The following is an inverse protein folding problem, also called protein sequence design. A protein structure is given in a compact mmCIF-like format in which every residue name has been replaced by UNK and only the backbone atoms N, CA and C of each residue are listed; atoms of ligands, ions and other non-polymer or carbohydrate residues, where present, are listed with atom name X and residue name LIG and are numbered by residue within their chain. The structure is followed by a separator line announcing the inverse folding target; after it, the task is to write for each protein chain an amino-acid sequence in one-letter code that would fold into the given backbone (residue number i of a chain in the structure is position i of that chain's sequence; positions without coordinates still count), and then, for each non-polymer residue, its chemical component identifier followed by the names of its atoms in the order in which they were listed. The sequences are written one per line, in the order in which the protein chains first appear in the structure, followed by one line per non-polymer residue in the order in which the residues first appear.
data_IF_663702798707
#
_entry.id   IF_663702798707
#
_cell.length_a   1.000
_cell.length_b   1.000
_cell.length_c   1.000
_cell.angle_alpha   90.00
_cell.angle_beta   90.00
_cell.angle_gamma   90.00
#
_symmetry.space_group_name_H-M   'P 1'
#
loop_
_entity.id
_entity.type
_entity.pdbx_description
1 polymer ?
#
# COMPACT_ATOMS: atom_id res chain seq x y z
N UNK A 1 -17.51 -23.82 -2.74
CA UNK A 1 -16.87 -24.59 -1.53
C UNK A 1 -16.04 -25.81 -2.17
N UNK A 2 -14.89 -25.96 -1.78
CA UNK A 2 -13.84 -26.81 -2.14
C UNK A 2 -13.74 -27.85 -0.85
N UNK A 3 -13.73 -29.09 -1.28
CA UNK A 3 -12.75 -30.27 -0.02
C UNK A 3 -11.86 -29.84 0.86
N UNK A 4 -11.69 -29.27 1.82
CA UNK A 4 -10.49 -28.46 2.32
C UNK A 4 -10.48 -27.14 2.31
N UNK A 5 -11.67 -26.16 2.10
CA UNK A 5 -11.68 -25.01 2.00
C UNK A 5 -12.17 -24.68 3.77
N UNK A 6 -11.51 -23.06 3.64
CA UNK A 6 -11.93 -22.79 5.30
C UNK A 6 -13.13 -22.33 5.61
N UNK A 7 -13.90 -21.67 4.43
CA UNK A 7 -15.19 -20.65 4.15
C UNK A 7 -15.77 -20.97 3.00
N UNK A 8 -16.55 -19.94 2.34
CA UNK A 8 -17.57 -19.82 1.46
C UNK A 8 -16.69 -19.85 0.29
N UNK A 9 -16.20 -18.79 0.16
CA UNK A 9 -15.09 -18.84 -0.95
C UNK A 9 -13.68 -18.77 -0.50
N UNK A 10 -12.49 -19.63 -1.04
CA UNK A 10 -11.52 -19.14 -0.56
C UNK A 10 -10.49 -18.80 -1.93
N UNK A 11 -9.35 -18.24 -1.61
CA UNK A 11 -8.56 -17.68 -2.55
C UNK A 11 -7.28 -19.17 -2.75
N UNK A 12 -7.13 -19.88 -3.73
CA UNK A 12 -6.31 -20.86 -4.03
C UNK A 12 -5.37 -20.55 -5.16
N UNK A 13 -4.22 -21.23 -4.89
CA UNK A 13 -2.99 -21.12 -5.98
C UNK A 13 -2.71 -22.62 -6.79
N UNK A 14 -2.37 -22.48 -7.95
CA UNK A 14 -2.22 -24.10 -8.46
C UNK A 14 -0.94 -23.63 -9.45
N UNK A 15 -0.04 -24.72 -9.08
CA UNK A 15 1.76 -24.83 -9.63
C UNK A 15 1.19 -24.93 -11.10
N UNK A 16 2.48 -23.95 -11.75
CA UNK A 16 2.10 -24.81 -13.43
C UNK A 16 3.17 -25.27 -13.53
N UNK A 17 2.38 -26.59 -14.48
CA UNK A 17 3.16 -27.60 -14.69
C UNK A 17 4.22 -27.96 -15.59
N UNK A 18 5.30 -28.92 -16.14
CA UNK A 18 6.34 -28.75 -16.71
C UNK A 18 5.89 -28.73 -18.28
N UNK A 19 4.31 -29.00 -18.58
CA UNK A 19 3.96 -29.40 -19.65
C UNK A 19 3.20 -28.23 -20.03
N UNK A 20 3.48 -26.75 -21.05
CA UNK A 20 2.41 -25.80 -21.73
C UNK A 20 0.90 -25.95 -21.65
N UNK A 21 0.08 -25.60 -20.81
CA UNK A 21 -1.07 -25.21 -20.35
C UNK A 21 -1.60 -26.77 -19.95
N UNK A 22 -0.81 -27.23 -18.20
CA UNK A 22 -1.09 -28.09 -16.77
C UNK A 22 -0.60 -27.19 -15.94
N UNK A 23 -1.42 -27.76 -15.10
CA UNK A 23 -1.49 -27.36 -13.43
C UNK A 23 -1.59 -28.48 -12.17
N UNK A 24 -1.00 -28.02 -11.51
CA UNK A 24 -0.96 -28.74 -10.06
C UNK A 24 -2.01 -28.70 -9.38
N UNK A 25 -2.31 -29.92 -8.60
CA UNK A 25 -3.55 -29.67 -7.57
C UNK A 25 -3.66 -28.09 -7.04
N UNK A 26 -4.86 -27.70 -7.18
CA UNK A 26 -4.60 -26.18 -6.20
C UNK A 26 -4.93 -26.26 -5.09
N UNK A 27 -3.78 -25.75 -4.32
CA UNK A 27 -3.70 -25.42 -2.65
C UNK A 27 -4.70 -24.13 -2.03
N UNK A 28 -5.18 -24.10 -1.22
CA UNK A 28 -5.39 -22.82 -0.29
C UNK A 28 -4.14 -21.76 0.14
N UNK A 29 -4.29 -20.48 -0.51
CA UNK A 29 -3.33 -19.51 -0.49
C UNK A 29 -2.31 -19.47 1.04
N UNK A 30 -3.47 -18.89 2.38
CA UNK A 30 -2.88 -19.18 3.55
C UNK A 30 -4.35 -19.10 4.56
N UNK A 31 -4.35 -19.23 5.22
CA UNK A 31 -5.01 -19.41 6.51
C UNK A 31 -5.39 -17.75 7.60
N UNK A 32 -4.33 -16.77 6.85
CA UNK A 32 -4.03 -15.43 6.60
C UNK A 32 -5.02 -14.60 5.91
N UNK A 33 -5.18 -15.41 4.48
CA UNK A 33 -5.54 -14.80 3.60
C UNK A 33 -7.25 -15.24 3.39
N UNK A 34 -7.12 -16.42 3.94
CA UNK A 34 -8.72 -16.86 3.59
C UNK A 34 -9.24 -17.50 5.09
N UNK A 35 -10.33 -17.11 5.43
CA UNK A 35 -10.98 -17.11 6.59
C UNK A 35 -12.54 -18.16 6.42
N UNK A 36 -13.27 -18.09 7.92
CA UNK A 36 -14.30 -18.90 7.20
C UNK A 36 -15.84 -18.27 6.70
N UNK A 37 -15.36 -16.87 5.83
CA UNK A 37 -16.40 -15.95 5.49
C UNK A 37 -15.98 -16.13 3.52
N UNK A 38 -16.09 -15.55 2.85
CA UNK A 38 -16.15 -15.56 1.26
C UNK A 38 -14.78 -14.62 1.34
N UNK A 39 -13.12 -15.05 0.81
CA UNK A 39 -12.75 -14.36 0.38
C UNK A 39 -11.94 -14.57 -1.21
N UNK A 40 -11.80 -13.60 -1.77
CA UNK A 40 -12.40 -13.62 -3.14
C UNK A 40 -11.59 -11.91 -3.78
N UNK A 41 -11.03 -12.30 -5.02
CA UNK A 41 -10.81 -11.04 -5.86
C UNK A 41 -9.17 -10.40 -5.09
N UNK A 42 -8.32 -11.43 -4.94
CA UNK A 42 -6.76 -11.38 -4.84
C UNK A 42 -6.07 -10.58 -6.00
N UNK A 43 -5.55 -9.50 -5.55
CA UNK A 43 -3.94 -8.80 -6.17
C UNK A 43 -2.89 -8.98 -5.30
N UNK A 44 -1.61 -8.75 -6.21
CA UNK A 44 -0.63 -9.42 -5.52
C UNK A 44 0.21 -7.74 -5.23
N UNK A 45 0.92 -7.20 -4.51
CA UNK A 45 1.87 -5.96 -4.45
C UNK A 45 2.92 -6.57 -4.89
N UNK A 46 4.00 -5.74 -5.63
CA UNK A 46 5.33 -5.86 -6.25
C UNK A 46 6.17 -6.48 -5.46
N UNK A 47 6.35 -5.50 -4.03
CA UNK A 47 6.80 -5.20 -3.07
C UNK A 47 6.45 -6.20 -1.68
N UNK A 48 7.50 -6.64 -1.29
CA UNK A 48 7.46 -7.46 0.61
C UNK A 48 6.33 -8.53 0.63
N UNK A 49 5.76 -9.35 -0.75
CA UNK A 49 4.57 -10.07 -0.91
C UNK A 49 3.76 -10.04 -0.25
N UNK A 50 3.66 -8.90 -0.11
CA UNK A 50 1.76 -8.33 -0.22
C UNK A 50 0.54 -8.82 -0.55
N UNK A 51 -0.44 -9.42 -0.26
CA UNK A 51 -1.57 -10.11 -1.03
C UNK A 51 -2.63 -8.68 -0.40
N UNK A 52 -3.55 -8.53 -1.29
CA UNK A 52 -5.15 -7.56 -0.90
C UNK A 52 -5.97 -8.61 -1.58
N UNK A 53 -6.92 -8.39 -1.06
CA UNK A 53 -8.16 -9.57 -1.47
C UNK A 53 -9.25 -8.82 -0.85
N UNK A 54 -10.46 -9.10 -1.03
CA UNK A 54 -11.85 -8.97 -0.66
C UNK A 54 -12.20 -9.90 0.40
N UNK A 55 -12.98 -9.63 1.69
CA UNK A 55 -13.33 -10.53 2.37
C UNK A 55 -14.65 -10.17 2.85
N UNK A 56 -15.63 -10.46 3.43
CA UNK A 56 -17.04 -10.03 4.28
C UNK A 56 -16.97 -11.45 5.55
N UNK A 57 -15.68 -11.40 5.74
CA UNK A 57 -15.50 -11.43 7.17
C UNK A 57 -16.22 -10.44 8.41
N UNK A 58 -16.93 -11.04 9.81
CA UNK A 58 -17.08 -10.25 10.86
C UNK A 58 -16.92 -9.07 11.23
N UNK A 59 -14.94 -9.15 11.33
CA UNK A 59 -14.22 -8.18 11.49
C UNK A 59 -14.15 -6.64 11.19
N UNK A 60 -14.76 -6.59 9.57
CA UNK A 60 -15.03 -5.61 8.72
C UNK A 60 -15.72 -4.27 9.14
N UNK A 61 -15.96 -3.93 7.92
CA UNK A 61 -17.18 -2.45 8.04
C UNK A 61 -18.06 -2.77 7.07
N UNK A 62 -18.87 -3.64 7.01
CA UNK A 62 -20.19 -3.84 6.10
C UNK A 62 -20.13 -5.08 5.55
N UNK A 63 -20.73 -5.24 4.06
CA UNK A 63 -20.67 -6.74 3.25
C UNK A 63 -19.54 -7.08 2.62
N UNK A 64 -18.30 -6.18 2.73
CA UNK A 64 -16.85 -7.01 2.12
C UNK A 64 -16.03 -5.66 1.82
N UNK A 65 -15.21 -5.82 2.58
CA UNK A 65 -13.80 -5.12 2.49
C UNK A 65 -12.92 -5.52 2.09
N UNK A 66 -11.45 -4.88 1.88
CA UNK A 66 -10.49 -5.07 1.09
C UNK A 66 -9.78 -5.32 2.36
N UNK A 67 -8.86 -6.69 2.58
CA UNK A 67 -7.85 -6.78 3.30
C UNK A 67 -6.47 -6.76 2.76
N UNK A 68 -5.54 -6.50 3.50
CA UNK A 68 -3.90 -7.24 3.22
C UNK A 68 -3.52 -8.11 4.42
N UNK A 69 -2.25 -8.69 3.78
CA UNK A 69 -1.43 -9.52 4.21
C UNK A 69 -0.12 -9.64 3.50
N UNK A 70 0.34 -9.53 4.65
CA UNK A 70 2.26 -9.84 3.78
C UNK A 70 2.15 -11.71 3.90
N UNK A 71 2.79 -12.01 2.78
CA UNK A 71 2.94 -13.61 2.58
C UNK A 71 4.18 -13.87 2.98
N UNK A 72 4.77 -14.14 4.24
CA UNK A 72 6.16 -14.37 4.78
C UNK A 72 6.41 -15.58 4.41
N UNK A 73 6.11 -16.82 3.93
CA UNK A 73 6.49 -17.82 3.58
C UNK A 73 5.65 -18.30 2.67
N UNK A 74 5.46 -17.96 1.30
CA UNK A 74 4.90 -18.65 0.17
C UNK A 74 6.05 -19.82 -0.01
N UNK A 75 5.37 -20.67 -0.75
CA UNK A 75 6.52 -22.21 -0.91
C UNK A 75 7.76 -21.47 -1.67
N UNK A 76 8.95 -21.63 -1.58
CA UNK A 76 10.50 -21.22 -1.83
C UNK A 76 10.37 -20.86 -3.28
N UNK A 77 9.46 -21.89 -3.79
CA UNK A 77 9.07 -22.35 -5.59
C UNK A 77 8.34 -21.41 -6.44
N UNK A 78 7.50 -20.33 -5.19
CA UNK A 78 5.81 -19.64 -5.64
C UNK A 78 6.41 -18.26 -6.32
N UNK A 79 6.86 -18.08 -7.46
CA UNK A 79 7.88 -16.68 -8.50
C UNK A 79 6.53 -16.08 -8.59
N UNK A 80 6.36 -15.02 -7.58
CA UNK A 80 5.52 -13.91 -7.65
C UNK A 80 5.79 -12.84 -9.17
N UNK A 81 7.12 -13.02 -9.80
CA UNK A 81 7.14 -12.27 -10.88
C UNK A 81 6.62 -12.86 -11.90
N UNK A 82 5.97 -13.90 -12.05
CA UNK A 82 5.57 -14.79 -12.75
C UNK A 82 3.74 -14.20 -12.79
N UNK A 83 3.33 -13.78 -12.02
CA UNK A 83 2.05 -13.68 -11.71
C UNK A 83 1.95 -12.13 -12.89
N UNK A 84 0.48 -12.15 -13.52
CA UNK A 84 0.10 -11.21 -14.48
C UNK A 84 0.22 -9.71 -13.05
N UNK A 85 1.03 -8.80 -13.25
CA UNK A 85 0.73 -7.49 -12.73
C UNK A 85 -0.40 -6.80 -13.07
N UNK A 86 -0.67 -6.54 -12.35
CA UNK A 86 -2.02 -5.31 -13.11
C UNK A 86 -0.61 -3.97 -13.72
N UNK A 87 -1.48 -3.69 -14.44
CA UNK A 87 -0.22 -2.34 -15.38
C UNK A 87 -0.29 -1.63 -14.31
N UNK A 88 1.08 -1.55 -13.14
CA UNK A 88 1.02 -0.36 -12.21
C UNK A 88 0.70 0.65 -13.43
N UNK A 89 0.56 1.80 -12.59
CA UNK A 89 0.65 2.78 -13.09
C UNK A 89 1.92 3.36 -13.21
N UNK A 90 2.63 3.90 -14.35
CA UNK A 90 3.84 3.92 -14.41
C UNK A 90 4.93 4.59 -13.10
N UNK A 91 5.52 4.47 -12.25
CA UNK A 91 5.65 5.25 -11.10
C UNK A 91 5.31 4.56 -10.22
N UNK A 92 6.81 4.43 -9.45
CA UNK A 92 6.94 4.16 -7.42
C UNK A 92 5.15 4.98 -6.92
N UNK A 93 4.81 5.12 -6.54
CA UNK A 93 3.65 5.39 -5.62
C UNK A 93 3.43 4.73 -4.09
N UNK A 94 3.63 5.08 -3.21
CA UNK A 94 3.40 4.83 -1.65
C UNK A 94 2.48 5.89 -0.84
N UNK A 95 1.12 5.03 -0.60
CA UNK A 95 0.58 6.21 0.06
C UNK A 95 0.73 5.51 1.78
N UNK A 96 1.54 6.55 2.05
CA UNK A 96 1.63 5.96 3.58
C UNK A 96 0.90 7.35 4.28
N UNK A 97 0.85 6.76 5.69
CA UNK A 97 0.07 7.72 6.87
C UNK A 97 -0.69 8.18 7.01
N UNK A 98 -1.69 7.92 7.15
CA UNK A 98 -3.42 8.81 8.01
C UNK A 98 -2.89 9.17 9.06
N UNK A 99 -3.34 10.92 9.06
CA UNK A 99 -2.88 11.55 9.97
C UNK A 99 -4.52 11.88 11.16
N UNK A 100 -4.55 12.07 12.57
CA UNK A 100 -5.39 12.57 12.81
C UNK A 100 -5.61 13.91 12.59
N UNK A 101 -7.37 14.23 12.96
CA UNK A 101 -7.17 15.39 12.71
C UNK A 101 -6.25 16.60 13.41
N UNK A 102 -5.59 17.93 12.42
CA UNK A 102 -4.62 18.57 13.02
C UNK A 102 -3.58 18.02 13.57
N UNK A 103 -3.45 16.63 13.16
CA UNK A 103 -2.12 16.35 13.69
C UNK A 103 -0.85 15.78 12.08
N UNK A 104 0.59 16.09 12.49
CA UNK A 104 1.17 16.54 11.43
C UNK A 104 2.44 14.78 11.89
N UNK A 105 2.48 14.19 13.02
CA UNK A 105 3.07 13.49 14.18
C UNK A 105 2.68 11.91 13.57
N UNK A 106 3.83 10.94 13.04
CA UNK A 106 3.35 10.02 12.64
C UNK A 106 2.84 8.73 14.19
N UNK A 107 1.88 7.97 13.77
CA UNK A 107 1.31 7.10 14.81
C UNK A 107 2.37 5.55 14.59
N UNK A 108 2.43 5.06 15.63
CA UNK A 108 3.65 4.14 16.10
C UNK A 108 3.30 3.26 14.95
N UNK A 109 1.93 2.49 14.81
CA UNK A 109 2.10 1.47 13.92
C UNK A 109 2.13 1.37 12.84
N UNK A 110 2.46 2.99 12.11
CA UNK A 110 3.00 3.08 11.04
C UNK A 110 4.85 3.00 10.98
N UNK A 111 5.70 2.20 11.62
CA UNK A 111 6.62 2.27 12.10
C UNK A 111 7.23 1.13 11.18
N UNK A 112 6.47 0.21 11.07
CA UNK A 112 6.76 -0.83 9.41
C UNK A 112 6.51 -0.51 8.11
N UNK A 113 6.08 0.16 8.11
CA UNK A 113 5.32 0.89 6.58
C UNK A 113 6.82 1.95 6.45
N UNK A 114 7.36 2.89 7.57
CA UNK A 114 8.38 3.34 6.99
C UNK A 114 9.67 2.67 6.63
N UNK A 115 9.97 1.44 7.56
CA UNK A 115 10.73 0.29 6.78
C UNK A 115 10.38 -0.09 5.80
N UNK A 116 9.54 -0.37 4.99
CA UNK A 116 8.97 -1.01 4.42
C UNK A 116 9.32 0.31 2.93
N UNK A 117 9.16 0.97 3.11
CA UNK A 117 9.35 1.95 2.28
C UNK A 117 10.88 2.75 1.69
N UNK A 118 11.32 2.72 3.07
CA UNK A 118 12.55 2.42 2.72
C UNK A 118 13.38 1.66 1.69
N UNK A 119 12.68 0.23 2.63
CA UNK A 119 13.61 -0.69 1.74
C UNK A 119 13.08 -0.54 0.15
N UNK A 120 11.95 0.06 -0.42
CA UNK A 120 11.41 -0.16 -1.54
C UNK A 120 12.67 0.92 -2.74
N UNK A 121 12.19 2.41 -1.59
CA UNK A 121 13.60 3.41 -2.23
C UNK A 121 14.71 2.82 -2.49
N UNK A 122 15.36 2.14 -1.51
CA UNK A 122 16.61 1.34 -2.14
C UNK A 122 16.88 0.66 -3.25
N UNK A 123 15.55 0.03 -4.08
CA UNK A 123 15.79 -0.48 -5.00
C UNK A 123 15.47 0.34 -6.59
N UNK A 124 15.78 1.76 -6.24
CA UNK A 124 16.00 2.89 -6.94
C UNK A 124 17.24 3.89 -6.67
N UNK A 125 18.24 3.42 -7.09
CA UNK A 125 19.23 4.08 -6.84
C UNK A 125 19.50 5.51 -7.80
N UNK A 126 19.56 6.37 -7.22
CA UNK A 126 19.78 7.63 -8.16
C UNK A 126 18.32 8.53 -8.32
N UNK A 127 17.37 7.45 -8.21
CA UNK A 127 15.93 8.17 -8.42
C UNK A 127 15.70 9.57 -7.09
N UNK A 128 15.08 10.63 -7.60
CA UNK A 128 14.14 10.83 -6.61
C UNK A 128 12.79 11.04 -6.47
N UNK A 129 12.20 11.70 -5.43
CA UNK A 129 11.34 11.11 -4.36
C UNK A 129 10.62 12.32 -4.12
N UNK A 130 9.53 12.47 -4.68
CA UNK A 130 8.53 13.55 -4.49
C UNK A 130 7.73 12.78 -2.80
N UNK A 131 8.08 13.96 -1.73
CA UNK A 131 6.65 13.72 -0.38
C UNK A 131 5.69 14.73 -0.32
N UNK A 132 4.57 14.20 -1.26
CA UNK A 132 3.60 15.04 -0.93
C UNK A 132 2.34 14.68 0.46
N UNK A 133 2.21 15.85 1.19
CA UNK A 133 1.79 15.77 2.25
C UNK A 133 0.02 16.87 1.68
N UNK A 134 -0.49 16.02 2.21
CA UNK A 134 -2.46 16.26 2.04
C UNK A 134 -3.14 16.32 3.16
N UNK A 135 -4.18 17.48 3.17
CA UNK A 135 -5.53 17.29 4.18
C UNK A 135 -6.71 16.98 3.47
N UNK A 136 -7.72 16.43 4.56
CA UNK A 136 -8.86 16.53 3.99
C UNK A 136 -9.73 17.94 3.61
N UNK A 137 -10.59 17.88 3.63
CA UNK A 137 -11.40 19.37 2.25
C UNK A 137 -11.56 20.05 3.45
N UNK A 138 -12.50 19.99 4.58
CA UNK A 138 -12.43 21.30 5.76
C UNK A 138 -11.70 21.95 5.93
N UNK A 139 -11.83 23.37 5.98
CA UNK A 139 -10.60 24.33 6.89
C UNK A 139 -10.37 24.99 5.38
N UNK A 140 -9.67 26.11 6.14
CA UNK A 140 -9.19 27.12 4.83
C UNK A 140 -7.90 26.60 4.12
N UNK A 141 -7.74 27.17 2.66
CA UNK A 141 -6.74 26.66 2.10
C UNK A 141 -5.13 27.21 2.79
N UNK A 142 -4.91 28.56 2.87
CA UNK A 142 -3.58 28.09 3.92
C UNK A 142 -3.27 27.54 5.10
N UNK A 143 -4.13 27.44 5.44
CA UNK A 143 -3.78 26.98 6.92
C UNK A 143 -3.94 24.83 6.07
N UNK A 144 -4.33 24.81 5.28
CA UNK A 144 -4.22 23.26 5.00
C UNK A 144 -2.72 23.22 4.21
N UNK A 145 -2.47 23.79 3.73
CA UNK A 145 -1.60 24.01 2.82
C UNK A 145 0.05 24.04 3.84
N UNK A 146 -0.04 25.13 5.01
CA UNK A 146 0.87 24.58 5.89
C UNK A 146 0.93 23.21 6.63
N UNK A 147 0.17 22.94 6.87
CA UNK A 147 -0.35 21.57 7.66
C UNK A 147 -0.07 20.29 6.99
N UNK A 148 -0.35 20.63 5.63
CA UNK A 148 -0.18 18.62 4.41
C UNK A 148 1.38 19.23 4.44
N UNK A 149 2.17 20.66 4.58
CA UNK A 149 3.93 21.15 4.00
C UNK A 149 4.55 20.64 5.01
N UNK A 150 3.88 21.06 6.22
CA UNK A 150 4.09 20.01 8.28
C UNK A 150 4.45 18.48 7.76
N UNK A 151 3.46 17.73 7.68
CA UNK A 151 3.63 16.35 7.30
C UNK A 151 4.26 15.57 5.96
N UNK A 152 4.65 16.49 5.13
CA UNK A 152 5.47 16.00 3.80
C UNK A 152 7.04 16.33 4.49
N UNK A 153 7.27 17.41 5.01
CA UNK A 153 8.73 17.47 6.04
C UNK A 153 8.70 16.67 7.04
N UNK A 154 7.82 16.24 7.97
CA UNK A 154 8.24 15.68 9.26
C UNK A 154 8.39 13.74 8.52
N UNK A 155 7.63 13.25 7.48
CA UNK A 155 7.91 12.39 7.05
C UNK A 155 9.73 12.32 6.32
N UNK A 156 9.47 13.35 5.78
CA UNK A 156 11.18 13.74 4.90
C UNK A 156 12.23 13.51 5.78
N UNK A 157 11.79 14.03 7.12
CA UNK A 157 12.70 14.02 8.31
C UNK A 157 13.40 12.53 9.09
N UNK A 158 11.96 11.97 9.06
CA UNK A 158 11.85 10.50 9.42
C UNK A 158 13.00 9.70 8.44
N UNK A 159 13.20 9.64 7.15
CA UNK A 159 13.25 8.83 6.43
C UNK A 159 15.29 9.26 6.10
N UNK A 160 15.23 10.41 6.42
CA UNK A 160 16.48 11.00 6.58
C UNK A 160 17.16 10.61 7.95
N UNK A 161 16.20 10.63 8.80
CA UNK A 161 17.11 9.58 10.00
C UNK A 161 17.28 8.55 10.11
N UNK A 162 16.83 7.48 9.10
CA UNK A 162 16.70 6.22 8.66
C UNK A 162 17.96 5.87 7.63
N UNK A 163 18.74 6.81 6.89
CA UNK A 163 19.69 6.73 6.44
C UNK A 163 19.38 6.90 4.71
N UNK A 164 18.34 7.85 4.60
CA UNK A 164 18.08 8.04 2.89
C UNK A 164 18.49 9.85 2.83
N UNK A 165 19.18 9.52 1.40
CA UNK A 165 19.66 10.40 1.23
C UNK A 165 18.98 11.81 1.21
N UNK A 166 19.22 13.00 2.01
CA UNK A 166 18.23 14.03 1.66
C UNK A 166 18.71 14.95 0.59
N UNK A 167 18.99 14.85 -0.66
CA UNK A 167 19.48 14.96 -1.90
C UNK A 167 18.35 14.60 -2.99
N UNK A 168 17.81 13.23 -2.30
CA UNK A 168 16.68 12.24 -2.84
C UNK A 168 15.88 12.57 -3.30
N UNK A 169 15.33 13.66 -1.80
CA UNK A 169 13.92 13.89 -1.29
C UNK A 169 13.71 15.20 -1.67
N UNK A 170 12.68 15.28 -2.08
CA UNK A 170 11.70 16.38 -1.99
C UNK A 170 10.44 16.73 -1.23
N UNK A 171 9.89 17.65 -0.39
CA UNK A 171 8.54 17.72 0.38
C UNK A 171 7.88 18.68 0.05
N UNK A 172 6.49 18.26 -0.61
CA UNK A 172 5.78 19.44 -0.95
C UNK A 172 4.24 19.37 -0.06
N UNK A 173 3.80 20.38 0.44
CA UNK A 173 1.97 20.19 0.90
C UNK A 173 1.39 20.62 -0.26
N UNK A 174 0.19 19.78 -0.43
CA UNK A 174 -0.97 19.97 -1.58
C UNK A 174 -2.02 20.53 -0.55
N UNK A 175 -1.80 20.12 0.53
CA UNK A 175 -3.08 20.95 1.20
C UNK A 175 -4.22 19.73 0.31
N UNK A 176 -5.47 20.53 0.60
CA UNK A 176 -7.41 19.61 0.42
C UNK A 176 -7.25 19.58 -1.44
N UNK A 177 -6.13 20.39 -2.37
CA UNK A 177 -6.34 20.24 -3.59
C UNK A 177 -6.35 18.95 -4.28
N UNK A 178 -6.03 17.54 -3.77
CA UNK A 178 -6.03 16.15 -4.18
C UNK A 178 -6.36 15.54 -3.50
N UNK A 179 -7.78 15.47 -3.18
CA UNK A 179 -8.45 14.67 -2.24
C UNK A 179 -8.81 13.00 -2.81
N UNK A 180 -8.17 11.96 -2.12
CA UNK A 180 -8.90 10.49 -2.62
C UNK A 180 -10.00 10.43 -2.76
N UNK A 181 -10.99 10.77 -2.07
CA UNK A 181 -12.10 10.86 -1.74
C UNK A 181 -12.81 12.16 -1.66
N UNK A 182 -12.98 12.41 -2.85
CA UNK A 182 -13.69 14.03 -3.31
C UNK A 182 -14.85 14.29 -2.63
N UNK A 183 -15.81 13.64 -2.05
CA UNK A 183 -17.12 13.72 -1.94
C UNK A 183 -17.23 13.07 -0.02
N UNK A 184 -16.06 13.08 0.77
CA UNK A 184 -15.84 12.65 1.92
C UNK A 184 -16.84 13.06 2.28
N UNK A 185 -18.04 12.37 3.63
CA UNK A 185 -18.80 13.06 4.85
C UNK A 185 -18.85 12.31 5.65
N UNK A 186 -18.15 11.44 5.83
CA UNK A 186 -17.60 10.68 7.04
C UNK A 186 -16.00 10.90 7.55
N UNK A 187 -16.16 10.33 8.89
CA UNK A 187 -14.92 10.76 9.23
C UNK A 187 -13.59 9.83 8.95
N UNK A 188 -14.00 7.90 8.44
CA UNK A 188 -13.17 7.73 8.03
C UNK A 188 -13.04 7.88 6.39
N UNK A 189 -13.80 8.26 5.89
CA UNK A 189 -13.38 8.94 4.77
C UNK A 189 -12.46 10.30 4.23
N UNK A 190 -12.79 11.41 5.63
CA UNK A 190 -11.74 12.25 5.93
C UNK A 190 -10.32 11.44 6.08
N UNK A 191 -10.37 10.65 7.17
CA UNK A 191 -8.82 9.74 7.65
C UNK A 191 -7.74 9.51 6.24
N UNK A 192 -8.61 9.02 5.32
CA UNK A 192 -8.27 8.72 4.48
C UNK A 192 -7.29 9.88 3.11
N UNK A 193 -7.81 10.76 3.10
CA UNK A 193 -7.70 12.02 2.51
C UNK A 193 -6.00 13.14 3.49
N UNK A 194 -6.20 12.28 4.82
CA UNK A 194 -5.34 13.18 5.53
C UNK A 194 -3.84 12.43 5.56
N UNK A 195 -3.11 12.36 4.62
CA UNK A 195 -2.04 11.37 4.51
C UNK A 195 -1.11 12.03 3.71
N UNK A 196 0.10 11.50 3.49
CA UNK A 196 1.40 10.95 2.67
C UNK A 196 1.50 10.22 1.65
N UNK A 197 1.80 10.86 0.16
CA UNK A 197 2.24 9.93 -0.73
C UNK A 197 3.98 10.44 -1.17
N UNK A 198 4.26 9.08 -1.31
CA UNK A 198 5.61 9.19 -1.75
C UNK A 198 5.81 8.12 -3.26
N UNK A 199 6.23 9.28 -4.34
CA UNK A 199 6.32 8.90 -5.59
C UNK A 199 7.82 9.19 -6.08
N UNK A 200 8.15 8.62 -7.40
CA UNK A 200 9.49 8.48 -7.89
C UNK A 200 9.53 9.80 -8.70
N UNK A 201 10.09 11.01 -8.78
CA UNK A 201 9.66 12.43 -9.63
C UNK A 201 11.29 12.32 -11.20
N UNK A 202 11.91 11.66 -10.65
CA UNK A 202 13.30 11.83 -11.48
C UNK A 202 13.63 10.64 -11.63
N UNK A 203 13.95 9.79 -12.28
CA UNK A 203 14.46 8.51 -12.74
C UNK A 203 16.64 8.91 -13.01
N UNK A 204 17.40 8.56 -12.16
CA UNK A 204 18.45 8.79 -13.35
C UNK A 204 18.43 7.40 -14.65
N UNK A 205 17.80 8.09 -15.92
CA UNK A 205 17.98 6.55 -16.48
C UNK A 205 19.77 7.01 -17.09
N UNK A 206 20.37 6.56 -16.32
CA UNK A 206 21.96 6.06 -16.99
C UNK A 206 21.60 5.34 -17.92
N UNK A 207 21.92 5.33 -19.83
CA UNK A 207 22.02 4.62 -20.40
C UNK A 207 23.60 3.86 -20.41
#
# INVERSE_FOLDING_TARGET
DREGGLGGLDICYAKKGAQEHTWGKAEILSDVVNSSANDYNVAFGKMNHSVFFISDRTEGHGDADIYSAVLLNIAPDFDLTALPTMDEPKGFNWILFFFDLDKYDMKPEYEVQLDELIAAMAEYPGAKFEISGHTDVRGEDDYNTKLSDKRARFVRELLIKRGVDPSSLVAVGRGKTEPIIKDAQTEPEHEQNRRVEVRIIEEDVNE
#
